data_IF_364304809906
#
_entry.id   IF_364304809906
#
_cell.length_a   1.000
_cell.length_b   1.000
_cell.length_c   1.000
_cell.angle_alpha   90.00
_cell.angle_beta   90.00
_cell.angle_gamma   90.00
#
_symmetry.space_group_name_H-M   'P 1'
#
loop_
_entity.id
_entity.type
_entity.pdbx_description
1 polymer ?
#
# COMPACT_ATOMS: atom_id res chain seq x y z
N UNK A 1 20.73 51.98 -4.23
CA UNK A 1 20.58 50.97 -4.01
C UNK A 1 22.12 49.91 -4.35
N UNK A 2 22.47 49.89 -3.08
CA UNK A 2 23.94 49.56 -2.85
C UNK A 2 24.52 47.96 -3.14
N UNK A 3 25.39 47.55 -4.35
CA UNK A 3 25.53 46.53 -4.67
C UNK A 3 25.83 45.23 -3.98
N UNK A 4 25.60 45.46 -2.12
CA UNK A 4 25.02 44.51 -1.57
C UNK A 4 23.71 44.06 -1.59
N UNK A 5 22.71 45.34 -1.17
CA UNK A 5 20.89 44.99 -1.77
C UNK A 5 20.89 44.45 -2.99
N UNK A 6 21.74 44.50 -3.94
CA UNK A 6 20.98 43.61 -4.99
C UNK A 6 21.98 42.16 -5.04
N UNK A 7 22.95 42.02 -4.45
CA UNK A 7 23.08 40.93 -4.43
C UNK A 7 22.17 39.89 -3.25
N UNK A 8 22.21 40.69 -2.38
CA UNK A 8 21.22 39.91 -1.22
C UNK A 8 19.78 39.73 -1.80
N UNK A 9 19.19 40.58 -2.48
CA UNK A 9 17.84 40.41 -3.70
C UNK A 9 17.82 39.22 -4.14
N UNK A 10 19.02 39.03 -4.88
CA UNK A 10 19.41 38.09 -6.12
C UNK A 10 19.51 36.58 -5.46
N UNK A 11 19.89 36.50 -4.09
CA UNK A 11 20.04 35.13 -3.70
C UNK A 11 18.84 35.00 -2.78
N UNK A 12 17.69 35.90 -2.20
CA UNK A 12 16.01 35.80 -1.82
C UNK A 12 15.86 35.09 -2.70
N UNK A 13 15.71 35.86 -3.89
CA UNK A 13 15.33 34.69 -5.40
C UNK A 13 15.41 33.93 -5.73
N UNK A 14 17.12 33.44 -5.87
CA UNK A 14 17.20 32.17 -5.94
C UNK A 14 17.05 31.31 -4.78
N UNK A 15 16.96 31.37 -3.83
CA UNK A 15 16.22 30.92 -2.20
C UNK A 15 14.92 30.39 -2.68
N UNK A 16 13.80 31.44 -2.91
CA UNK A 16 12.70 31.04 -3.41
C UNK A 16 12.41 30.46 -4.40
N UNK A 17 12.82 30.46 -5.64
CA UNK A 17 12.94 29.47 -6.90
C UNK A 17 13.45 28.05 -6.38
N UNK A 18 14.75 27.81 -5.46
CA UNK A 18 14.91 26.69 -5.68
C UNK A 18 13.82 25.61 -4.75
N UNK A 19 13.61 26.71 -3.49
CA UNK A 19 12.38 26.00 -3.21
C UNK A 19 11.02 25.38 -3.61
N UNK A 20 10.39 26.40 -4.31
CA UNK A 20 9.76 25.89 -5.28
C UNK A 20 9.97 24.59 -5.79
N UNK A 21 11.26 24.72 -6.67
CA UNK A 21 11.77 23.81 -7.85
C UNK A 21 11.68 22.66 -7.42
N UNK A 22 12.61 22.29 -6.16
CA UNK A 22 12.45 21.48 -5.27
C UNK A 22 11.13 20.40 -4.98
N UNK A 23 10.32 21.60 -4.24
CA UNK A 23 8.74 21.07 -4.43
C UNK A 23 8.16 20.11 -5.06
N UNK A 24 8.08 21.11 -6.48
CA UNK A 24 7.49 21.11 -8.05
C UNK A 24 8.19 19.61 -8.11
N UNK A 25 9.68 19.33 -8.44
CA UNK A 25 10.29 18.17 -8.80
C UNK A 25 9.51 17.32 -7.89
N UNK A 26 9.77 17.25 -6.60
CA UNK A 26 9.15 16.20 -5.90
C UNK A 26 7.76 15.68 -6.15
N UNK A 27 6.90 16.39 -6.48
CA UNK A 27 5.65 16.31 -6.91
C UNK A 27 5.30 16.05 -8.38
N UNK A 28 6.57 16.19 -8.98
CA UNK A 28 6.46 15.24 -10.12
C UNK A 28 7.16 13.70 -10.31
N UNK A 29 7.85 13.91 -9.54
CA UNK A 29 8.20 12.51 -9.80
C UNK A 29 6.99 11.55 -8.84
N UNK A 30 6.54 12.13 -7.88
CA UNK A 30 5.30 11.10 -6.79
C UNK A 30 4.40 10.79 -8.64
N UNK A 31 4.30 11.83 -9.01
CA UNK A 31 2.89 11.43 -10.19
C UNK A 31 3.47 10.78 -10.94
N UNK A 32 4.98 10.70 -11.73
CA UNK A 32 5.45 9.98 -12.46
C UNK A 32 5.37 8.13 -12.55
N UNK A 33 6.15 7.87 -10.90
CA UNK A 33 6.64 6.96 -10.37
C UNK A 33 5.36 6.36 -9.42
N UNK A 34 4.65 6.64 -9.68
CA UNK A 34 3.19 6.00 -8.93
C UNK A 34 2.49 5.34 -9.51
N UNK A 35 2.17 5.55 -10.78
CA UNK A 35 1.54 4.72 -11.69
C UNK A 35 1.72 3.79 -12.13
N UNK A 36 3.39 3.82 -12.61
CA UNK A 36 4.14 2.53 -12.72
C UNK A 36 4.16 1.43 -11.99
N UNK A 37 4.43 2.22 -10.42
CA UNK A 37 4.68 1.19 -9.41
C UNK A 37 3.03 0.80 -9.28
N UNK A 38 1.98 1.16 -9.06
CA UNK A 38 0.77 0.58 -9.13
C UNK A 38 0.37 -0.76 -10.11
N UNK A 39 0.28 0.04 -11.29
CA UNK A 39 0.30 -1.13 -12.50
C UNK A 39 1.13 -2.52 -12.31
N UNK A 40 2.36 -2.58 -11.58
CA UNK A 40 2.97 -3.34 -11.44
C UNK A 40 2.85 -3.98 -10.04
N UNK A 41 1.86 -3.57 -9.11
CA UNK A 41 1.24 -4.39 -7.83
C UNK A 41 0.10 -4.74 -8.63
N UNK A 42 -1.12 -4.07 -9.21
CA UNK A 42 -2.48 -4.69 -9.88
C UNK A 42 -2.08 -5.76 -10.36
N UNK A 43 -1.05 -5.90 -11.15
CA UNK A 43 -0.87 -7.06 -11.93
C UNK A 43 -0.50 -8.14 -11.48
N UNK A 44 0.34 -8.23 -10.59
CA UNK A 44 0.78 -8.77 -9.09
C UNK A 44 -0.20 -9.78 -8.37
N UNK A 45 -1.11 -8.69 -7.81
CA UNK A 45 -2.57 -9.33 -7.35
C UNK A 45 -2.83 -9.79 -8.15
N UNK A 46 -3.57 -9.67 -9.68
CA UNK A 46 -4.16 -10.17 -10.16
C UNK A 46 -3.71 -11.22 -10.90
N UNK A 47 -2.02 -11.33 -10.74
CA UNK A 47 -1.54 -12.92 -11.17
C UNK A 47 -1.21 -13.81 -9.87
N UNK A 48 -1.80 -13.48 -8.70
CA UNK A 48 -1.59 -14.59 -7.37
C UNK A 48 -3.13 -14.66 -7.67
N UNK A 49 -4.55 -13.64 -7.87
CA UNK A 49 -5.57 -13.87 -7.73
C UNK A 49 -6.01 -15.50 -8.74
N UNK A 50 -5.43 -15.04 -10.35
CA UNK A 50 -5.37 -15.96 -11.37
C UNK A 50 -4.47 -17.38 -10.83
N UNK A 51 -3.40 -17.32 -10.60
CA UNK A 51 -2.79 -18.95 -10.18
C UNK A 51 -2.86 -19.82 -9.17
N UNK A 52 -3.65 -19.43 -8.49
CA UNK A 52 -4.42 -20.17 -7.03
C UNK A 52 -3.47 -20.40 -5.95
N UNK A 53 -2.03 -20.32 -6.20
CA UNK A 53 -0.99 -20.67 -5.96
C UNK A 53 -1.01 -19.90 -4.25
N UNK A 54 -1.43 -20.13 -3.46
CA UNK A 54 -1.65 -19.84 -1.91
C UNK A 54 -0.59 -19.67 -1.37
N UNK A 55 0.23 -20.64 -1.39
CA UNK A 55 1.24 -20.66 -0.61
C UNK A 55 2.46 -20.29 -1.14
N UNK A 56 2.86 -20.03 -2.45
CA UNK A 56 3.28 -19.17 -3.46
C UNK A 56 3.19 -17.42 -2.70
N UNK A 57 2.28 -17.03 -2.63
CA UNK A 57 1.37 -15.70 -1.94
C UNK A 57 2.08 -15.87 -0.99
N UNK A 58 1.66 -16.37 0.51
CA UNK A 58 2.21 -16.26 1.85
C UNK A 58 3.72 -16.06 1.77
N UNK A 59 4.40 -17.07 0.56
CA UNK A 59 5.63 -17.31 0.88
C UNK A 59 6.94 -15.42 0.71
N UNK A 60 5.80 -14.95 -0.47
CA UNK A 60 6.50 -13.79 -1.65
C UNK A 60 5.79 -12.42 -0.87
N UNK A 61 4.17 -12.30 -0.16
CA UNK A 61 3.45 -11.56 0.41
C UNK A 61 4.06 -10.51 1.46
N UNK A 62 5.13 -11.35 2.25
CA UNK A 62 5.13 -10.53 3.65
C UNK A 62 6.11 -9.73 2.90
N UNK A 63 7.20 -9.84 1.98
CA UNK A 63 7.85 -9.11 1.79
C UNK A 63 7.67 -7.38 0.81
N UNK A 64 6.40 -7.58 0.19
CA UNK A 64 5.71 -5.88 -0.25
C UNK A 64 5.01 -5.87 0.86
N UNK A 65 4.61 -5.95 1.58
CA UNK A 65 4.06 -5.77 3.26
C UNK A 65 5.07 -4.63 3.64
N UNK A 66 6.40 -5.24 3.93
CA UNK A 66 7.31 -4.51 4.41
C UNK A 66 7.81 -3.52 3.20
N UNK A 67 7.67 -3.35 2.14
CA UNK A 67 8.11 -2.49 1.52
C UNK A 67 7.15 -1.24 1.08
N UNK A 68 5.92 -1.88 1.54
CA UNK A 68 4.35 -0.99 1.01
C UNK A 68 3.30 -1.20 2.37
N UNK A 69 3.58 -0.62 3.60
CA UNK A 69 3.18 -1.22 4.82
C UNK A 69 1.65 0.03 4.77
N UNK A 70 1.25 0.42 3.77
CA UNK A 70 0.19 1.27 3.91
C UNK A 70 -1.10 0.47 2.55
N UNK A 71 -0.25 -0.15 2.09
CA UNK A 71 -1.08 -0.93 0.74
C UNK A 71 -2.17 -2.07 1.14
N UNK A 72 -3.08 -1.70 1.70
CA UNK A 72 -3.66 -3.02 2.24
C UNK A 72 -3.86 -3.84 1.27
N UNK A 73 -4.12 -3.64 -0.06
CA UNK A 73 -4.14 -4.82 -1.14
C UNK A 73 -3.20 -6.47 -0.61
N UNK A 74 -2.28 -6.01 -0.57
CA UNK A 74 -1.38 -6.83 0.05
C UNK A 74 -1.82 -7.86 1.29
N UNK A 75 -2.24 -7.09 2.17
CA UNK A 75 -2.96 -7.96 3.40
C UNK A 75 -3.74 -8.90 3.27
N UNK A 76 -5.21 -8.03 2.18
CA UNK A 76 -6.24 -8.61 1.51
C UNK A 76 -5.30 -10.24 0.89
N UNK A 77 -4.62 -9.76 0.06
CA UNK A 77 -4.20 -11.65 -0.65
C UNK A 77 -3.22 -12.01 0.44
N UNK A 78 -3.29 -12.03 1.62
CA UNK A 78 -2.50 -12.69 2.59
C UNK A 78 -3.37 -13.26 3.25
N UNK A 79 -4.82 -12.19 3.63
CA UNK A 79 -5.78 -12.92 4.63
C UNK A 79 -6.48 -14.21 3.82
N UNK A 80 -6.53 -13.60 2.39
CA UNK A 80 -7.46 -15.08 1.38
C UNK A 80 -6.57 -16.09 1.41
N UNK A 81 -5.18 -16.00 1.39
CA UNK A 81 -4.13 -17.33 1.10
C UNK A 81 -4.37 -18.00 2.44
N UNK A 82 -4.04 -17.19 3.60
CA UNK A 82 -4.54 -17.47 4.69
C UNK A 82 -5.77 -18.62 4.49
N UNK A 83 -6.78 -17.99 4.63
CA UNK A 83 -8.28 -18.78 4.51
C UNK A 83 -8.07 -20.17 4.01
N UNK A 84 -7.71 -19.85 2.42
CA UNK A 84 -7.42 -20.63 1.66
C UNK A 84 -6.43 -22.01 2.08
N UNK A 85 -5.67 -21.97 3.02
CA UNK A 85 -4.60 -22.89 3.49
C UNK A 85 -5.00 -23.33 4.64
N UNK A 86 -6.16 -22.90 5.07
CA UNK A 86 -6.57 -23.72 6.40
C UNK A 86 -6.54 -23.22 7.77
N UNK A 87 -5.18 -21.93 7.46
CA UNK A 87 -4.98 -20.99 8.53
C UNK A 87 -6.35 -20.00 9.01
N UNK A 88 -7.33 -20.48 9.75
CA UNK A 88 -8.38 -19.79 9.80
C UNK A 88 -8.35 -18.74 10.71
N UNK A 89 -7.26 -19.13 12.04
CA UNK A 89 -7.10 -17.89 13.31
C UNK A 89 -6.72 -17.04 12.67
N UNK A 90 -5.27 -17.23 11.69
CA UNK A 90 -4.07 -16.29 11.75
C UNK A 90 -4.81 -15.32 9.97
N UNK A 91 -6.00 -16.12 9.31
CA UNK A 91 -7.39 -15.26 8.65
C UNK A 91 -7.57 -14.44 8.80
N UNK A 92 -8.33 -14.56 10.44
CA UNK A 92 -9.09 -14.04 11.16
C UNK A 92 -8.79 -13.11 11.57
N UNK A 93 -7.70 -12.94 12.33
CA UNK A 93 -6.59 -11.53 12.90
C UNK A 93 -6.35 -10.39 11.67
N UNK A 94 -6.04 -10.85 10.70
CA UNK A 94 -5.89 -10.57 9.33
C UNK A 94 -7.05 -9.46 9.20
N UNK A 95 -8.21 -10.34 8.54
CA UNK A 95 -9.46 -9.86 8.35
C UNK A 95 -9.88 -8.80 9.37
N UNK A 96 -9.56 -8.68 11.02
CA UNK A 96 -10.25 -7.70 11.64
C UNK A 96 -9.63 -6.77 11.55
N UNK A 97 -7.91 -6.69 11.39
CA UNK A 97 -7.14 -5.67 11.47
C UNK A 97 -7.42 -4.94 9.85
N UNK A 98 -7.73 -5.35 8.61
CA UNK A 98 -8.19 -4.40 7.78
C UNK A 98 -9.47 -3.84 7.47
N UNK A 99 -10.63 -4.99 8.27
CA UNK A 99 -12.11 -4.22 8.66
C UNK A 99 -12.17 -2.60 9.82
N UNK A 100 -10.62 -2.74 10.52
CA UNK A 100 -10.63 -1.70 11.56
C UNK A 100 -9.95 -0.62 10.28
N UNK A 101 -8.88 -0.67 9.87
CA UNK A 101 -8.12 0.49 9.44
C UNK A 101 -8.81 0.45 7.98
N UNK A 102 -9.60 -0.51 6.98
CA UNK A 102 -9.42 0.00 5.68
C UNK A 102 -11.68 0.38 6.04
N UNK A 103 -11.98 0.75 6.14
CA UNK A 103 -13.93 1.07 5.73
C UNK A 103 -14.76 0.67 4.77
N UNK A 104 -13.59 0.72 3.71
CA UNK A 104 -13.95 0.15 1.87
C UNK A 104 -14.23 -1.59 2.18
N UNK A 105 -13.49 -2.16 3.18
CA UNK A 105 -13.25 -3.23 3.10
C UNK A 105 -13.93 -3.90 3.77
N UNK A 106 -14.59 -3.14 4.90
CA UNK A 106 -15.15 -3.57 6.03
C UNK A 106 -16.15 -4.62 5.84
N UNK A 107 -16.96 -4.39 4.97
CA UNK A 107 -18.26 -5.58 4.80
C UNK A 107 -17.65 -6.56 4.17
N UNK A 108 -16.61 -6.86 3.25
CA UNK A 108 -15.89 -7.85 3.10
C UNK A 108 -15.43 -8.87 3.63
N UNK A 109 -14.67 -7.57 4.45
CA UNK A 109 -13.71 -8.52 5.78
C UNK A 109 -14.67 -9.20 6.54
N UNK A 110 -15.98 -8.38 6.89
CA UNK A 110 -16.61 -9.27 8.25
C UNK A 110 -17.61 -10.57 7.78
N UNK A 111 -18.00 -10.71 6.16
CA UNK A 111 -18.30 -11.76 5.48
C UNK A 111 -17.15 -12.99 5.82
N UNK A 112 -16.05 -12.77 5.44
CA UNK A 112 -14.97 -13.98 5.65
C UNK A 112 -14.69 -13.87 7.28
N UNK A 113 -14.85 -12.77 8.58
CA UNK A 113 -14.53 -13.24 9.64
C UNK A 113 -15.82 -14.51 10.06
N UNK A 114 -16.92 -13.76 9.62
CA UNK A 114 -18.16 -14.97 10.07
C UNK A 114 -17.96 -16.09 9.62
N UNK A 115 -17.63 -16.44 8.35
CA UNK A 115 -17.38 -17.78 7.47
C UNK A 115 -16.27 -18.52 8.35
N UNK A 116 -15.15 -17.62 8.72
CA UNK A 116 -14.34 -18.50 9.47
C UNK A 116 -14.59 -18.84 11.00
N UNK A 117 -15.59 -18.08 11.81
CA UNK A 117 -15.98 -18.31 12.87
C UNK A 117 -17.29 -19.62 12.81
N UNK A 118 -18.21 -19.70 11.77
CA UNK A 118 -19.20 -20.53 11.98
C UNK A 118 -17.71 -21.84 11.48
N UNK A 119 -16.45 -22.05 10.62
CA UNK A 119 -15.95 -23.27 10.09
C UNK A 119 -15.13 -23.47 11.48
N UNK A 120 -14.82 -22.77 12.71
CA UNK A 120 -13.96 -22.97 13.75
C UNK A 120 -15.13 -23.39 15.13
N UNK A 121 -16.41 -23.24 14.85
CA UNK A 121 -17.86 -23.59 15.60
C UNK A 121 -18.27 -25.24 15.45
N UNK A 122 -17.67 -25.75 14.38
CA UNK A 122 -18.06 -27.15 14.27
C UNK A 122 -16.77 -27.82 14.78
#
# INVERSE_FOLDING_TARGET
MSVDEKINILFYLFGVFLVFFIFAFGLNIKRSLFPKILDKFATRISDWDSSGDQRAILDNVDRYIEKFPGESSFQWAKARALYKTGKLEEAKSTFEDISKSEPMWKEDSDKYIQSINEQLSI
#
